data_IF_876076162806
#
_entry.id   IF_876076162806
#
_cell.length_a   1.000
_cell.length_b   1.000
_cell.length_c   1.000
_cell.angle_alpha   90.00
_cell.angle_beta   90.00
_cell.angle_gamma   90.00
#
_symmetry.space_group_name_H-M   'P 1'
#
loop_
_entity.id
_entity.type
_entity.pdbx_description
1 polymer ?
#
# COMPACT_ATOMS: atom_id res chain seq x y z
N UNK A 1 54.42 41.29 -40.99
CA UNK A 1 53.49 40.46 -41.32
C UNK A 1 53.20 40.24 -39.60
N UNK A 2 51.26 40.39 -40.22
CA UNK A 2 50.36 40.39 -39.17
C UNK A 2 49.70 39.18 -38.87
N UNK A 3 49.92 38.41 -38.17
CA UNK A 3 49.93 37.48 -37.17
C UNK A 3 48.04 37.59 -37.33
N UNK A 4 46.93 36.75 -38.04
CA UNK A 4 45.84 36.49 -37.42
C UNK A 4 45.45 35.71 -36.62
N UNK A 5 45.14 36.59 -34.74
CA UNK A 5 44.86 35.24 -34.19
C UNK A 5 43.44 34.33 -34.27
N UNK A 6 43.00 33.50 -34.56
CA UNK A 6 41.73 33.12 -34.96
C UNK A 6 40.57 32.85 -33.06
N UNK A 7 40.03 33.55 -32.70
CA UNK A 7 39.39 33.04 -31.82
C UNK A 7 38.17 32.21 -31.75
N UNK A 8 38.65 31.22 -31.18
CA UNK A 8 37.09 30.02 -32.04
C UNK A 8 36.21 30.30 -30.29
N UNK A 9 35.16 30.81 -30.32
CA UNK A 9 34.00 31.28 -29.27
C UNK A 9 33.51 29.24 -29.30
N UNK A 10 33.65 29.04 -28.69
CA UNK A 10 32.83 27.73 -28.35
C UNK A 10 31.80 27.46 -27.77
N UNK A 11 30.61 28.05 -28.60
CA UNK A 11 29.17 27.94 -27.97
C UNK A 11 29.18 27.20 -27.33
N UNK A 12 29.47 26.79 -25.45
CA UNK A 12 28.46 25.78 -25.47
C UNK A 12 26.63 25.17 -25.21
N UNK A 13 25.77 25.17 -25.79
CA UNK A 13 24.69 25.21 -25.65
C UNK A 13 24.11 23.63 -25.10
N UNK A 14 23.79 23.79 -23.62
CA UNK A 14 23.56 24.00 -22.48
C UNK A 14 22.19 23.04 -22.68
N UNK A 15 22.11 22.33 -23.09
CA UNK A 15 20.42 21.57 -23.49
C UNK A 15 20.02 21.39 -22.14
N UNK A 16 19.13 22.26 -21.26
CA UNK A 16 18.46 21.51 -19.78
C UNK A 16 17.20 20.91 -20.50
N UNK A 17 17.39 19.86 -20.02
CA UNK A 17 16.40 18.50 -19.98
C UNK A 17 15.64 19.10 -18.75
N UNK A 18 14.18 19.36 -18.84
CA UNK A 18 13.68 19.31 -17.80
C UNK A 18 13.54 18.23 -16.82
N UNK A 19 14.08 18.31 -15.70
CA UNK A 19 13.21 16.58 -15.15
C UNK A 19 11.88 16.84 -14.58
N UNK A 20 10.85 16.14 -15.31
CA UNK A 20 9.56 16.03 -14.56
C UNK A 20 9.51 15.39 -13.60
N UNK A 21 9.61 15.72 -12.28
CA UNK A 21 9.38 15.19 -11.26
C UNK A 21 7.91 14.84 -10.88
N UNK A 22 8.48 13.32 -10.87
CA UNK A 22 7.32 12.33 -10.56
C UNK A 22 6.67 12.91 -9.46
N UNK A 23 4.87 12.99 -9.55
CA UNK A 23 4.14 13.60 -8.32
C UNK A 23 3.90 12.02 -7.82
N UNK A 24 4.36 12.04 -6.44
CA UNK A 24 3.68 10.86 -5.76
C UNK A 24 3.60 11.35 -4.38
N UNK A 25 2.45 10.80 -3.96
CA UNK A 25 2.20 11.27 -2.39
C UNK A 25 2.12 9.71 -1.54
N UNK A 26 2.55 9.94 -0.50
CA UNK A 26 3.01 8.64 0.40
C UNK A 26 2.44 8.99 1.68
N UNK A 27 2.68 8.26 2.51
CA UNK A 27 2.56 8.09 4.02
C UNK A 27 2.97 6.74 4.91
N UNK A 28 3.42 6.73 6.30
CA UNK A 28 3.79 6.14 7.08
C UNK A 28 3.10 6.05 8.02
N UNK A 29 1.84 6.29 8.11
CA UNK A 29 0.97 6.52 9.66
C UNK A 29 -0.16 5.98 8.57
N UNK A 30 -0.59 5.14 8.01
CA UNK A 30 -1.81 4.87 7.21
C UNK A 30 -2.43 3.48 8.41
N UNK A 31 -3.32 3.28 8.02
CA UNK A 31 -4.62 2.33 9.09
C UNK A 31 -4.84 1.09 8.72
N UNK A 32 -4.46 0.19 8.76
CA UNK A 32 -5.60 -0.75 9.03
C UNK A 32 -6.29 -1.47 10.04
N UNK A 33 -7.26 -1.76 9.56
CA UNK A 33 -8.38 -2.44 10.59
C UNK A 33 -8.90 -4.00 9.78
N UNK A 34 -9.04 -4.61 10.77
CA UNK A 34 -9.14 -5.72 10.24
C UNK A 34 -10.05 -6.83 11.66
N UNK A 35 -11.27 -7.17 10.98
CA UNK A 35 -12.16 -7.85 12.05
C UNK A 35 -12.23 -8.99 11.67
N UNK A 36 -12.63 -10.28 12.06
CA UNK A 36 -12.62 -11.83 11.74
C UNK A 36 -13.93 -11.81 12.87
N UNK A 37 -14.77 -12.59 11.92
CA UNK A 37 -16.02 -12.80 12.25
C UNK A 37 -16.22 -14.16 12.74
N UNK A 38 -15.75 -14.88 13.94
CA UNK A 38 -16.05 -15.76 14.25
C UNK A 38 -17.53 -16.10 15.43
N UNK A 39 -18.51 -16.97 14.81
CA UNK A 39 -20.05 -16.71 15.16
C UNK A 39 -19.72 -16.86 16.78
N UNK A 40 -19.49 -17.31 17.65
CA UNK A 40 -19.16 -17.50 19.18
C UNK A 40 -18.10 -17.07 20.05
N UNK A 41 -17.30 -16.29 19.89
CA UNK A 41 -15.94 -15.88 20.08
C UNK A 41 -16.09 -14.48 20.88
N UNK A 42 -15.37 -13.76 21.53
CA UNK A 42 -14.42 -12.34 21.55
C UNK A 42 -14.39 -12.08 20.04
N UNK A 43 -15.21 -10.64 20.04
CA UNK A 43 -14.79 -9.85 19.00
C UNK A 43 -13.22 -10.11 18.29
N UNK A 44 -12.81 -10.32 17.46
CA UNK A 44 -11.29 -10.76 16.75
C UNK A 44 -11.49 -9.18 15.75
N UNK A 45 -10.62 -8.02 16.32
CA UNK A 45 -10.59 -6.87 15.86
C UNK A 45 -8.88 -6.35 16.35
N UNK A 46 -8.15 -5.83 15.54
CA UNK A 46 -7.11 -5.35 15.56
C UNK A 46 -6.42 -4.44 14.48
N UNK A 47 -5.41 -3.56 14.89
CA UNK A 47 -5.54 -2.41 14.50
C UNK A 47 -3.76 -1.84 14.63
N UNK A 48 -3.53 -1.09 12.92
CA UNK A 48 -2.14 -0.98 13.01
C UNK A 48 -2.34 0.24 12.36
N UNK A 49 -1.60 1.41 13.22
CA UNK A 49 -1.38 2.75 12.53
C UNK A 49 -0.20 3.04 11.78
N UNK A 50 0.61 2.13 11.67
CA UNK A 50 1.92 2.05 10.72
C UNK A 50 2.20 1.72 9.65
N UNK A 51 1.33 2.22 8.31
CA UNK A 51 1.17 1.24 7.36
C UNK A 51 1.42 2.56 6.17
N UNK A 52 2.76 1.68 5.64
CA UNK A 52 3.55 2.97 4.74
C UNK A 52 2.60 2.80 3.58
N UNK A 53 2.50 3.81 2.26
CA UNK A 53 1.78 3.26 1.07
C UNK A 53 2.10 4.98 0.24
N UNK A 54 2.53 4.38 -1.14
CA UNK A 54 3.50 5.02 -1.67
C UNK A 54 1.98 5.22 -3.32
N UNK A 55 1.43 6.45 -3.62
CA UNK A 55 0.57 6.12 -5.40
C UNK A 55 1.79 7.29 -6.16
N UNK A 56 1.89 7.13 -7.13
CA UNK A 56 2.56 7.34 -8.17
C UNK A 56 0.86 7.97 -8.86
N UNK A 57 1.00 9.46 -9.00
CA UNK A 57 -0.15 9.78 -9.89
C UNK A 57 -0.35 10.24 -11.34
N UNK A 58 1.17 10.44 -11.66
CA UNK A 58 1.05 10.48 -13.22
C UNK A 58 0.63 8.68 -13.94
N UNK A 59 1.41 7.57 -13.15
CA UNK A 59 1.28 6.22 -13.68
C UNK A 59 -0.48 5.23 -13.01
N UNK A 60 -0.94 5.62 -12.25
CA UNK A 60 -1.83 5.54 -10.85
C UNK A 60 -1.06 3.76 -10.21
N UNK A 61 0.20 3.76 -10.48
CA UNK A 61 0.95 2.33 -9.95
C UNK A 61 0.98 2.96 -7.91
N UNK A 62 0.19 2.12 -7.46
CA UNK A 62 0.26 1.96 -5.95
C UNK A 62 1.06 0.93 -5.26
N UNK A 63 1.46 1.14 -4.28
CA UNK A 63 2.09 0.04 -3.21
C UNK A 63 1.92 0.43 -1.48
N UNK A 64 1.31 -0.44 -0.94
CA UNK A 64 1.22 -0.39 0.69
C UNK A 64 2.33 -1.51 1.26
N UNK A 65 2.72 -1.36 2.57
CA UNK A 65 3.85 -2.19 3.60
C UNK A 65 3.21 -2.27 4.72
N UNK A 66 2.92 -3.23 5.36
CA UNK A 66 2.79 -3.44 6.98
C UNK A 66 3.14 -4.08 7.60
N UNK A 67 3.80 -4.06 8.93
CA UNK A 67 4.76 -4.86 9.29
C UNK A 67 3.19 -5.73 10.58
N UNK A 68 3.39 -6.73 10.33
CA UNK A 68 2.27 -7.73 11.17
C UNK A 68 2.56 -7.53 12.69
N UNK A 69 4.04 -8.07 12.97
CA UNK A 69 3.89 -7.38 14.57
C UNK A 69 3.58 -5.87 15.13
N UNK A 70 2.70 -4.84 14.21
CA UNK A 70 2.45 -4.26 14.36
C UNK A 70 0.78 -3.94 15.13
N UNK A 71 0.24 -4.87 14.50
CA UNK A 71 -1.30 -4.92 14.98
C UNK A 71 -1.22 -5.24 16.32
N UNK A 72 -2.07 -4.28 16.70
CA UNK A 72 -2.77 -3.98 18.18
C UNK A 72 -4.06 -4.16 18.66
N UNK A 73 -4.23 -5.53 19.16
CA UNK A 73 -5.13 -6.38 19.86
C UNK A 73 -5.71 -5.47 21.02
N UNK A 74 -7.14 -5.62 21.58
CA UNK A 74 -7.50 -5.54 22.85
C UNK A 74 -6.90 -6.40 23.94
N UNK A 75 -7.01 -7.77 23.42
CA UNK A 75 -6.43 -8.85 24.74
C UNK A 75 -5.08 -9.14 24.22
N UNK A 76 -4.09 -8.71 24.95
CA UNK A 76 -2.76 -9.16 24.70
C UNK A 76 -2.60 -10.91 24.12
N UNK A 77 -3.02 -11.58 24.65
CA UNK A 77 -2.80 -13.47 24.35
C UNK A 77 -3.55 -13.43 22.71
N UNK A 78 -4.49 -12.40 22.83
CA UNK A 78 -5.53 -12.62 20.92
C UNK A 78 -3.89 -11.80 19.90
N UNK A 79 -3.22 -10.80 20.33
CA UNK A 79 -2.14 -10.22 19.44
C UNK A 79 -1.27 -11.26 19.44
N UNK A 80 -0.63 -12.07 20.94
CA UNK A 80 0.62 -13.39 20.87
C UNK A 80 0.35 -14.24 20.00
N UNK A 81 -1.21 -14.79 20.18
CA UNK A 81 -1.73 -16.26 19.38
C UNK A 81 -1.65 -15.48 17.93
N UNK A 82 -2.15 -14.36 17.93
CA UNK A 82 -1.80 -13.70 16.07
C UNK A 82 -0.35 -13.57 15.44
N UNK A 83 0.83 -13.31 16.40
CA UNK A 83 1.84 -13.20 15.72
C UNK A 83 2.78 -14.17 15.89
N UNK A 84 2.48 -15.52 16.99
CA UNK A 84 3.47 -16.98 16.86
C UNK A 84 2.62 -17.89 16.18
N UNK A 85 1.27 -17.99 16.19
CA UNK A 85 0.46 -19.28 15.88
C UNK A 85 -0.25 -18.68 14.23
N UNK A 86 -0.70 -17.93 14.32
CA UNK A 86 -1.55 -17.53 12.92
C UNK A 86 -0.24 -16.63 11.54
N UNK A 87 0.16 -15.88 12.25
CA UNK A 87 1.04 -15.30 11.15
C UNK A 87 2.32 -15.80 11.32
N UNK A 88 2.86 -16.25 11.93
CA UNK A 88 4.46 -16.58 11.96
C UNK A 88 5.27 -15.29 11.95
N UNK A 89 5.12 -14.36 12.95
CA UNK A 89 5.29 -12.75 12.18
C UNK A 89 7.02 -12.80 12.36
N UNK A 90 7.76 -13.28 12.94
CA UNK A 90 9.01 -13.75 12.66
C UNK A 90 9.41 -13.80 11.48
N UNK A 91 8.82 -15.04 11.00
CA UNK A 91 9.29 -15.91 9.80
C UNK A 91 8.29 -14.83 8.36
N UNK A 92 7.42 -14.38 8.96
CA UNK A 92 6.65 -13.75 7.34
C UNK A 92 6.34 -12.16 8.05
N UNK A 93 7.38 -11.22 7.93
CA UNK A 93 6.93 -9.93 9.21
C UNK A 93 5.94 -9.28 8.07
N UNK A 94 5.82 -8.90 7.11
CA UNK A 94 5.09 -8.11 6.33
C UNK A 94 4.14 -8.39 5.30
N UNK A 95 2.72 -7.91 5.35
CA UNK A 95 2.01 -8.16 4.63
C UNK A 95 2.10 -6.85 3.34
N UNK A 96 1.93 -7.22 2.34
CA UNK A 96 2.08 -6.38 1.17
C UNK A 96 1.67 -6.11 -0.10
N UNK A 97 1.22 -4.82 -0.40
CA UNK A 97 -0.22 -4.75 -2.18
C UNK A 97 1.01 -4.21 -2.82
N UNK A 98 0.80 -4.54 -3.69
CA UNK A 98 1.33 -3.71 -5.36
C UNK A 98 0.49 -3.96 -6.26
N UNK A 99 0.14 -2.47 -7.20
CA UNK A 99 -1.02 -3.04 -7.94
C UNK A 99 -0.80 -1.39 -8.83
N UNK A 100 -1.56 -1.56 -9.54
CA UNK A 100 -2.05 0.02 -10.72
C UNK A 100 -3.55 0.00 -10.61
N UNK A 101 -4.21 1.31 -10.48
CA UNK A 101 -5.53 2.04 -10.10
C UNK A 101 -6.04 1.96 -11.84
N UNK A 102 -6.71 0.85 -12.44
CA UNK A 102 -7.47 1.02 -13.54
C UNK A 102 -8.07 2.56 -13.78
N UNK A 103 -7.91 2.90 -15.73
CA UNK A 103 -8.12 4.01 -15.78
C UNK A 103 -7.98 4.97 -14.72
N UNK A 104 -6.89 5.19 -14.28
CA UNK A 104 -6.85 6.38 -13.02
C UNK A 104 -5.75 7.76 -14.28
N UNK A 105 -6.32 8.70 -14.06
CA UNK A 105 -5.92 9.89 -14.06
C UNK A 105 -5.56 10.98 -13.25
N UNK A 106 -4.56 11.64 -13.57
CA UNK A 106 -4.24 12.67 -12.30
C UNK A 106 -5.29 14.00 -12.81
N UNK A 107 -5.90 13.85 -13.77
CA UNK A 107 -6.75 15.07 -14.53
C UNK A 107 -8.12 14.40 -13.62
N UNK A 108 -8.27 13.63 -13.78
CA UNK A 108 -9.62 13.04 -12.92
C UNK A 108 -9.79 13.26 -11.76
N UNK A 109 -8.78 13.47 -10.36
CA UNK A 109 -8.28 13.63 -9.31
C UNK A 109 -8.97 15.14 -8.94
N UNK A 110 -10.10 15.79 -9.27
CA UNK A 110 -10.87 17.00 -8.67
C UNK A 110 -10.95 16.52 -7.26
N UNK A 111 -11.24 17.89 -6.49
CA UNK A 111 -11.94 17.90 -5.54
C UNK A 111 -13.05 17.38 -4.91
N UNK A 112 -12.64 16.39 -4.41
CA UNK A 112 -14.03 14.98 -3.71
C UNK A 112 -13.53 13.59 -4.27
N UNK A 113 -14.54 12.94 -4.07
CA UNK A 113 -13.97 11.75 -4.00
C UNK A 113 -14.28 11.11 -5.23
N UNK A 114 -13.51 10.05 -5.63
CA UNK A 114 -13.64 9.42 -6.72
C UNK A 114 -13.10 7.73 -6.69
N UNK A 115 -13.44 6.57 -7.17
CA UNK A 115 -13.40 5.19 -7.07
C UNK A 115 -12.90 5.16 -8.43
N UNK A 116 -12.05 3.55 -7.91
CA UNK A 116 -11.27 3.35 -9.14
C UNK A 116 -11.26 1.71 -8.59
N UNK A 117 -10.71 0.89 -9.71
CA UNK A 117 -10.36 -0.45 -9.33
C UNK A 117 -9.03 -0.65 -9.24
N UNK A 118 -8.50 -1.12 -7.92
CA UNK A 118 -6.47 -1.52 -7.95
C UNK A 118 -6.83 -2.78 -8.53
N UNK A 119 -6.30 -3.22 -9.24
CA UNK A 119 -5.40 -4.02 -9.92
C UNK A 119 -3.55 -4.86 -9.79
N UNK A 120 -3.59 -5.87 -9.04
CA UNK A 120 -2.16 -6.12 -8.77
C UNK A 120 -2.33 -7.78 -7.86
N UNK A 121 -1.50 -7.81 -6.73
CA UNK A 121 -0.91 -8.77 -6.01
C UNK A 121 -0.98 -8.39 -4.58
N UNK A 122 -1.46 -9.09 -3.92
CA UNK A 122 -1.43 -9.38 -1.89
C UNK A 122 -0.68 -10.23 -1.54
N UNK A 123 0.35 -9.67 -0.90
CA UNK A 123 1.13 -10.89 -0.54
C UNK A 123 1.24 -11.23 1.19
N UNK A 124 0.43 -12.02 1.73
CA UNK A 124 0.54 -12.38 3.18
C UNK A 124 1.47 -13.58 3.71
N UNK A 125 1.46 -13.44 4.82
CA UNK A 125 2.21 -15.09 5.50
C UNK A 125 3.39 -15.60 3.89
N UNK A 126 3.67 -15.13 3.36
CA UNK A 126 4.57 -15.03 2.62
C UNK A 126 4.36 -16.19 1.06
N UNK A 127 2.92 -15.90 1.01
CA UNK A 127 1.96 -16.71 -0.10
C UNK A 127 1.70 -14.66 -1.10
N UNK A 128 1.73 -15.10 -2.10
CA UNK A 128 1.67 -14.12 -2.71
C UNK A 128 0.26 -14.26 -3.83
N UNK A 129 -1.11 -13.54 -4.08
CA UNK A 129 -2.34 -14.10 -4.85
C UNK A 129 -2.45 -12.98 -5.80
N UNK A 130 -3.16 -12.81 -6.69
CA UNK A 130 -4.04 -11.95 -7.30
C UNK A 130 -4.83 -11.38 -6.81
N UNK A 131 -4.94 -10.24 -6.60
CA UNK A 131 -5.38 -9.65 -6.10
C UNK A 131 -6.41 -8.08 -7.09
N UNK A 132 -7.33 -7.90 -6.54
CA UNK A 132 -8.32 -6.79 -7.17
C UNK A 132 -9.37 -6.06 -6.02
N UNK A 133 -9.49 -4.95 -5.93
CA UNK A 133 -10.38 -4.44 -4.77
C UNK A 133 -10.97 -2.74 -5.55
N UNK A 134 -11.81 -2.34 -5.20
CA UNK A 134 -12.54 -0.96 -5.12
C UNK A 134 -11.93 0.02 -4.16
N UNK A 135 -11.15 1.52 -4.67
CA UNK A 135 -10.70 1.96 -3.76
C UNK A 135 -10.95 3.60 -3.85
N UNK A 136 -11.70 3.47 -2.91
CA UNK A 136 -11.86 5.34 -3.00
C UNK A 136 -10.95 6.33 -2.52
N UNK A 137 -10.71 7.27 -3.29
CA UNK A 137 -9.93 8.40 -2.96
C UNK A 137 -10.12 9.95 -3.21
N UNK A 138 -9.75 10.57 -2.09
CA UNK A 138 -10.58 11.90 -1.87
C UNK A 138 -9.55 12.67 -2.22
N UNK A 139 -9.39 14.27 -2.76
CA UNK A 139 -8.57 14.89 -3.06
C UNK A 139 -8.97 16.00 -1.64
N UNK A 140 -8.48 16.48 -0.96
CA UNK A 140 -8.58 17.76 -0.30
C UNK A 140 -7.89 18.47 -0.53
N UNK A 141 -7.34 19.95 -1.25
CA UNK A 141 -6.36 20.91 -1.69
C UNK A 141 -4.68 20.29 -1.88
N UNK A 142 -3.69 19.78 -0.89
CA UNK A 142 -2.86 19.41 -1.66
C UNK A 142 -2.45 17.82 -1.24
N UNK A 143 -3.82 17.26 -0.51
CA UNK A 143 -3.72 15.96 0.01
C UNK A 143 -4.54 14.93 -0.73
N UNK A 144 -4.32 13.52 -0.30
CA UNK A 144 -5.09 13.00 -0.74
C UNK A 144 -5.39 11.70 0.44
N UNK A 145 -6.65 10.74 0.48
CA UNK A 145 -7.16 10.00 1.21
C UNK A 145 -7.43 8.98 0.21
N UNK A 146 -6.93 7.65 0.45
CA UNK A 146 -6.92 6.28 -0.35
C UNK A 146 -7.72 5.26 0.62
N UNK A 147 -8.65 4.70 0.70
CA UNK A 147 -9.38 4.26 1.60
C UNK A 147 -10.18 2.86 0.57
N UNK A 148 -9.82 1.62 1.27
CA UNK A 148 -10.31 0.85 0.69
C UNK A 148 -10.75 -0.63 2.07
N UNK A 149 -12.10 -1.23 1.40
CA UNK A 149 -12.45 -2.59 2.17
C UNK A 149 -12.76 -3.52 1.29
N UNK A 150 -12.03 -4.73 2.16
CA UNK A 150 -11.91 -6.26 1.43
C UNK A 150 -12.33 -7.31 2.33
N UNK A 151 -12.65 -8.43 1.66
CA UNK A 151 -12.42 -9.41 2.70
C UNK A 151 -11.50 -10.66 1.81
N UNK A 152 -10.24 -11.19 2.89
CA UNK A 152 -9.36 -12.23 2.58
C UNK A 152 -10.04 -13.67 3.13
N UNK A 153 -9.38 -14.70 2.86
CA UNK A 153 -9.65 -16.09 3.43
C UNK A 153 -8.69 -16.58 3.55
N UNK A 154 -8.04 -16.44 5.09
CA UNK A 154 -6.88 -16.91 5.78
C UNK A 154 -6.21 -18.58 4.78
N UNK A 155 -7.61 -19.28 5.07
CA UNK A 155 -6.86 -20.44 4.30
C UNK A 155 -6.03 -20.32 2.82
N UNK A 156 -6.33 -19.10 1.74
CA UNK A 156 -5.92 -18.72 0.55
C UNK A 156 -3.84 -18.29 0.44
N UNK A 157 -3.64 -17.95 2.15
CA UNK A 157 -2.40 -17.49 2.89
C UNK A 157 -1.46 -18.43 3.43
N UNK A 158 -2.14 -20.16 3.78
CA UNK A 158 -1.69 -20.89 4.35
C UNK A 158 -1.87 -20.36 5.96
N UNK A 159 -2.56 -20.14 6.63
CA UNK A 159 -3.12 -19.45 7.52
C UNK A 159 -4.23 -20.43 7.91
N UNK A 160 -4.00 -21.47 8.81
CA UNK A 160 -5.07 -22.24 9.29
C UNK A 160 -5.52 -21.89 10.66
N UNK A 161 -7.03 -21.54 10.97
CA UNK A 161 -7.51 -21.14 12.30
C UNK A 161 -8.05 -22.64 12.82
N UNK A 162 -7.53 -22.76 13.79
CA UNK A 162 -7.75 -24.32 15.31
C UNK A 162 -9.31 -24.35 15.10
N UNK A 163 -9.64 -25.44 14.72
CA UNK A 163 -10.89 -26.23 14.42
C UNK A 163 -11.73 -26.16 15.83
N UNK A 164 -10.89 -25.93 17.06
CA UNK A 164 -12.00 -25.44 18.51
C UNK A 164 -12.29 -24.19 18.04
N UNK A 165 -12.17 -23.19 17.16
CA UNK A 165 -12.66 -21.51 17.33
C UNK A 165 -13.49 -21.54 16.03
N UNK A 166 -13.79 -22.79 14.54
CA UNK A 166 -13.92 -22.83 13.79
C UNK A 166 -15.83 -23.87 14.25
N UNK A 167 -15.55 -24.28 14.99
CA UNK A 167 -16.98 -25.40 15.55
C UNK A 167 -18.13 -25.15 16.93
N UNK A 168 -17.97 -23.83 16.53
CA UNK A 168 -18.99 -23.42 18.02
C UNK A 168 -19.70 -22.33 17.35
#
# INVERSE_FOLDING_TARGET
YMKMKYFIIFLSFVISVPVVAQEKYSTKNGTIVFEASVPSFEEVKAKNENVSAILNVETGDFASLVLINGFRFKVALMEEHFNENYMESSKFPKAIVKGKLKDFSATKLSNGTSNYTLEGTITIHGVTKPFETSVSISKKGDSLSVESQFVLNPTDFNIEIPKIVSNK
#
